data_IF_506291030691
#
_entry.id   IF_506291030691
#
_cell.length_a   1.000
_cell.length_b   1.000
_cell.length_c   1.000
_cell.angle_alpha   90.00
_cell.angle_beta   90.00
_cell.angle_gamma   90.00
#
_symmetry.space_group_name_H-M   'P 1'
#
loop_
_entity.id
_entity.type
_entity.pdbx_description
1 polymer ?
#
# COMPACT_ATOMS: atom_id res chain seq x y z
N UNK A 1 -3.38 2.63 -27.36
CA UNK A 1 -2.90 2.18 -25.74
C UNK A 1 -3.15 2.99 -24.84
N UNK A 2 -4.34 2.99 -24.50
CA UNK A 2 -5.35 3.28 -23.81
C UNK A 2 -4.86 2.78 -22.39
N UNK A 3 -4.34 4.10 -21.66
CA UNK A 3 -3.59 4.01 -20.07
C UNK A 3 -4.71 4.01 -18.85
N UNK A 4 -4.76 2.96 -18.03
CA UNK A 4 -5.19 3.29 -16.74
C UNK A 4 -5.19 4.15 -15.54
N UNK A 5 -5.69 5.14 -15.05
CA UNK A 5 -5.77 6.20 -14.06
C UNK A 5 -5.66 5.42 -12.98
N UNK A 6 -4.50 5.87 -11.63
CA UNK A 6 -5.28 6.09 -10.32
C UNK A 6 -4.32 7.25 -9.43
N UNK A 7 -5.45 8.18 -9.14
CA UNK A 7 -5.06 9.46 -9.08
C UNK A 7 -4.89 9.04 -7.03
N UNK A 8 -3.64 9.24 -6.22
CA UNK A 8 -3.66 8.89 -5.41
C UNK A 8 -3.48 9.79 -4.10
N UNK A 9 -4.58 10.32 -3.12
CA UNK A 9 -4.34 11.02 -2.29
C UNK A 9 -3.19 10.30 -1.36
N UNK A 10 -1.34 10.36 -1.56
CA UNK A 10 -0.84 9.77 -0.50
C UNK A 10 -1.11 11.24 1.09
N UNK A 11 -1.55 10.01 1.74
CA UNK A 11 -1.31 10.74 3.66
C UNK A 11 0.05 10.40 3.25
N UNK A 12 0.73 11.31 4.33
CA UNK A 12 1.90 10.27 4.90
C UNK A 12 1.84 9.70 5.75
N UNK A 13 2.05 8.70 5.66
CA UNK A 13 1.88 7.91 6.63
C UNK A 13 2.27 8.63 7.91
N UNK A 14 1.80 8.60 8.54
CA UNK A 14 2.02 9.31 10.00
C UNK A 14 3.42 8.26 10.84
N UNK A 15 4.50 9.11 10.46
CA UNK A 15 6.11 8.01 10.96
C UNK A 15 5.71 8.55 12.70
N UNK A 16 5.17 7.95 13.44
CA UNK A 16 5.26 7.63 14.85
C UNK A 16 6.56 8.21 15.13
N UNK A 17 7.01 9.06 15.56
CA UNK A 17 8.53 9.35 15.95
C UNK A 17 9.35 8.35 16.28
N UNK A 18 10.10 8.00 15.99
CA UNK A 18 10.72 6.91 17.05
C UNK A 18 11.12 6.80 18.21
N UNK A 19 9.88 5.85 19.16
CA UNK A 19 9.61 6.02 20.67
C UNK A 19 11.07 5.65 21.49
N UNK A 20 11.33 6.99 22.06
CA UNK A 20 12.61 6.74 22.62
C UNK A 20 12.86 5.46 23.55
N UNK A 21 13.54 4.11 22.92
CA UNK A 21 13.18 2.70 23.69
C UNK A 21 15.10 2.90 24.52
N UNK A 22 14.78 2.21 25.66
CA UNK A 22 15.57 2.28 26.76
C UNK A 22 15.86 0.55 26.72
N UNK A 23 15.27 -0.03 26.18
CA UNK A 23 14.73 -1.93 26.10
C UNK A 23 16.53 -2.27 26.11
N UNK A 24 16.40 -3.09 27.01
CA UNK A 24 17.80 -3.92 26.36
C UNK A 24 19.35 -3.54 26.81
N UNK A 25 19.40 -1.87 26.86
CA UNK A 25 20.25 -1.04 27.35
C UNK A 25 20.77 -1.64 28.86
N UNK A 26 22.13 -1.40 29.13
CA UNK A 26 22.76 -1.72 30.24
C UNK A 26 21.92 -1.06 31.59
N UNK A 27 21.60 -1.23 32.84
CA UNK A 27 21.39 -0.68 33.76
C UNK A 27 22.09 -0.77 35.03
N UNK A 28 22.12 -0.12 36.14
CA UNK A 28 23.41 -0.28 36.62
C UNK A 28 22.83 -0.98 38.19
N UNK A 29 21.58 -0.77 38.66
CA UNK A 29 20.81 -1.12 39.81
C UNK A 29 19.62 -1.78 39.36
N UNK A 30 19.58 -3.68 40.11
CA UNK A 30 18.66 -4.49 40.29
C UNK A 30 17.42 -3.93 40.84
N UNK A 31 16.17 -4.05 40.17
CA UNK A 31 15.02 -3.82 40.57
C UNK A 31 14.75 -2.08 40.74
N UNK A 32 15.96 -1.36 39.65
CA UNK A 32 15.65 0.49 39.39
C UNK A 32 14.36 0.36 38.25
N UNK A 33 13.12 1.02 38.50
CA UNK A 33 12.55 1.58 37.20
C UNK A 33 12.75 2.72 37.12
N UNK A 34 12.42 3.02 35.41
CA UNK A 34 12.67 4.60 34.63
C UNK A 34 11.21 4.47 33.38
N UNK A 35 10.80 5.48 33.51
CA UNK A 35 10.05 5.64 32.47
C UNK A 35 10.57 6.43 31.15
N UNK A 36 10.43 5.76 30.00
CA UNK A 36 10.61 7.01 28.66
C UNK A 36 9.66 6.54 27.44
N UNK A 37 9.16 7.86 27.33
CA UNK A 37 7.93 7.83 26.56
C UNK A 37 7.08 7.10 26.65
N UNK A 38 6.39 7.29 27.98
CA UNK A 38 5.17 6.71 28.63
C UNK A 38 5.21 5.31 28.54
N UNK A 39 6.26 4.28 28.54
CA UNK A 39 6.41 3.30 28.67
C UNK A 39 7.21 2.84 30.27
N UNK A 40 7.11 2.18 30.75
CA UNK A 40 7.96 1.91 32.25
C UNK A 40 9.19 0.59 31.86
N UNK A 41 9.91 0.85 32.24
CA UNK A 41 11.33 -0.41 32.29
C UNK A 41 11.30 -0.65 33.48
N UNK A 42 11.56 -1.84 33.73
CA UNK A 42 12.41 -2.36 35.28
C UNK A 42 13.63 -2.77 35.02
N UNK A 43 14.91 -2.50 35.78
CA UNK A 43 16.38 -3.25 35.74
C UNK A 43 16.01 -4.35 36.17
N UNK A 44 16.27 -5.65 34.80
CA UNK A 44 16.39 -7.03 35.41
C UNK A 44 17.76 -7.69 34.86
N UNK A 45 18.20 -9.07 35.92
CA UNK A 45 19.46 -9.65 35.37
C UNK A 45 19.14 -10.23 33.83
N UNK A 46 19.88 -10.77 32.98
CA UNK A 46 19.90 -11.36 31.81
C UNK A 46 21.39 -11.76 31.60
N UNK A 47 21.20 -13.18 32.18
CA UNK A 47 22.73 -13.92 32.28
C UNK A 47 23.71 -13.12 33.14
N UNK A 48 25.09 -12.43 32.60
CA UNK A 48 25.34 -11.49 34.30
C UNK A 48 25.62 -10.10 33.94
N UNK A 49 24.47 -9.45 33.09
CA UNK A 49 24.49 -8.16 33.40
C UNK A 49 23.16 -7.38 33.28
N UNK A 50 22.65 -6.62 33.81
CA UNK A 50 21.62 -5.89 34.24
C UNK A 50 21.27 -5.65 32.91
N UNK A 51 19.99 -5.44 32.73
CA UNK A 51 19.05 -4.61 31.72
C UNK A 51 18.04 -3.99 31.81
N UNK A 52 17.40 -3.19 30.84
CA UNK A 52 16.45 -2.57 30.84
C UNK A 52 14.88 -3.46 30.39
N UNK A 53 13.92 -4.18 30.96
CA UNK A 53 12.67 -4.88 30.63
C UNK A 53 11.41 -3.89 30.60
N UNK A 54 11.11 -3.73 29.47
CA UNK A 54 9.32 -3.23 29.90
C UNK A 54 8.56 -3.74 30.66
N UNK A 55 7.86 -2.78 31.42
CA UNK A 55 6.54 -3.21 32.02
C UNK A 55 5.81 -3.12 31.42
N UNK A 56 4.63 -4.16 31.40
CA UNK A 56 3.10 -4.31 30.23
C UNK A 56 2.29 -3.09 31.23
N UNK A 57 1.51 -2.12 31.17
CA UNK A 57 0.45 -1.12 31.13
C UNK A 57 -0.75 -2.10 31.47
N UNK A 58 -0.88 -2.76 32.96
CA UNK A 58 -2.24 -3.51 33.55
C UNK A 58 -3.30 -2.40 32.82
N UNK A 59 -4.48 -2.66 31.76
CA UNK A 59 -5.55 -2.25 32.04
C UNK A 59 -6.05 -2.42 32.93
N UNK A 60 -7.13 -1.62 33.61
CA UNK A 60 -8.06 -1.10 34.54
C UNK A 60 -9.44 -1.98 33.96
N UNK A 61 -9.52 -2.79 34.18
CA UNK A 61 -10.78 -4.13 34.39
C UNK A 61 -11.31 -3.46 35.54
N UNK A 62 -12.67 -3.18 35.89
CA UNK A 62 -13.40 -3.21 36.60
C UNK A 62 -14.50 -4.04 36.94
N UNK A 63 -14.40 -5.12 37.68
CA UNK A 63 -15.19 -6.24 37.57
C UNK A 63 -14.84 -6.80 39.20
N UNK A 64 -16.17 -7.06 40.19
CA UNK A 64 -15.89 -7.35 41.18
C UNK A 64 -15.87 -9.28 40.65
N UNK A 65 -15.30 -10.09 41.61
CA UNK A 65 -15.61 -11.12 42.38
C UNK A 65 -14.18 -12.19 42.61
N UNK A 66 -14.23 -12.79 43.28
CA UNK A 66 -13.31 -13.20 44.51
C UNK A 66 -13.47 -14.50 44.10
N UNK A 67 -12.21 -15.32 43.19
CA UNK A 67 -11.87 -16.99 43.55
C UNK A 67 -10.49 -16.92 43.37
N UNK A 68 -9.82 -17.40 44.33
CA UNK A 68 -8.15 -17.91 44.32
C UNK A 68 -7.97 -19.54 43.49
N UNK A 69 -7.54 -19.22 42.73
CA UNK A 69 -6.71 -20.33 41.94
C UNK A 69 -5.49 -19.92 41.79
N UNK A 70 -4.46 -20.93 42.44
CA UNK A 70 -2.54 -20.40 42.22
C UNK A 70 -2.41 -20.95 40.84
N UNK A 71 -2.32 -20.71 39.63
CA UNK A 71 -1.29 -21.33 38.52
C UNK A 71 -0.12 -20.91 38.43
N UNK A 72 0.64 -22.20 38.25
CA UNK A 72 1.84 -22.14 37.96
C UNK A 72 1.95 -21.44 36.71
N UNK A 73 2.82 -20.57 36.23
CA UNK A 73 3.26 -19.49 34.72
C UNK A 73 4.38 -20.10 34.49
N UNK A 74 4.27 -21.32 33.55
CA UNK A 74 5.33 -21.71 32.89
C UNK A 74 5.04 -20.81 31.42
N UNK A 75 6.13 -20.07 31.84
CA UNK A 75 7.01 -19.23 30.81
C UNK A 75 7.40 -19.54 29.04
N UNK A 76 6.15 -19.60 28.00
CA UNK A 76 6.59 -19.87 26.83
C UNK A 76 7.34 -19.01 26.00
N UNK A 77 8.44 -19.14 25.94
CA UNK A 77 8.99 -18.14 24.66
C UNK A 77 8.74 -18.13 23.60
N UNK A 78 8.26 -17.44 22.82
CA UNK A 78 7.91 -17.53 21.50
C UNK A 78 8.67 -16.83 20.82
N UNK A 79 9.99 -17.90 20.25
CA UNK A 79 11.36 -17.41 19.22
C UNK A 79 10.27 -17.26 18.16
N UNK A 80 10.39 -16.53 17.41
CA UNK A 80 9.92 -15.92 15.77
C UNK A 80 10.55 -17.20 15.10
N UNK A 81 10.81 -17.98 14.41
CA UNK A 81 11.66 -18.56 13.77
C UNK A 81 11.23 -18.70 12.28
N UNK A 82 11.75 -17.71 11.21
CA UNK A 82 11.48 -17.38 9.88
C UNK A 82 11.88 -18.66 9.63
N UNK A 83 10.54 -19.66 9.30
CA UNK A 83 10.75 -20.84 8.50
C UNK A 83 11.28 -20.94 6.88
N UNK A 84 12.63 -21.45 7.25
CA UNK A 84 13.12 -21.16 5.06
C UNK A 84 11.80 -21.93 4.56
N UNK A 85 11.74 -21.66 3.57
CA UNK A 85 10.43 -22.32 2.32
C UNK A 85 11.16 -23.05 1.98
N UNK A 86 10.77 -24.58 2.10
CA UNK A 86 10.46 -25.73 1.29
C UNK A 86 10.36 -26.22 0.51
N UNK A 87 10.91 -26.30 -0.29
CA UNK A 87 10.61 -27.02 -2.17
C UNK A 87 9.79 -28.06 -1.42
N UNK A 88 8.62 -28.55 -2.29
CA UNK A 88 7.77 -30.07 -1.74
C UNK A 88 8.59 -30.71 -2.57
N UNK A 89 8.95 -32.14 -2.07
CA UNK A 89 9.54 -32.88 -2.14
C UNK A 89 8.54 -34.26 -3.13
N UNK A 90 7.48 -33.99 -3.27
CA UNK A 90 6.58 -34.95 -4.16
C UNK A 90 5.81 -33.88 -4.99
N UNK A 91 5.89 -34.58 -6.46
CA UNK A 91 5.59 -33.76 -7.60
C UNK A 91 3.92 -33.41 -7.04
N UNK A 92 3.37 -32.12 -7.53
CA UNK A 92 2.12 -32.15 -7.25
C UNK A 92 0.92 -32.64 -8.02
N UNK A 93 -0.37 -32.82 -7.79
CA UNK A 93 -1.16 -33.10 -9.43
C UNK A 93 -1.22 -31.84 -9.81
N UNK A 94 -1.93 -32.52 -11.60
CA UNK A 94 -1.72 -31.06 -12.33
C UNK A 94 -2.84 -30.05 -12.16
N UNK A 95 -2.93 -28.87 -11.78
CA UNK A 95 -2.87 -27.43 -11.50
C UNK A 95 -4.61 -27.70 -11.96
N UNK A 96 -4.80 -28.10 -13.43
CA UNK A 96 -6.16 -28.59 -13.64
C UNK A 96 -6.99 -29.04 -13.42
N UNK A 97 -6.70 -30.22 -12.79
CA UNK A 97 -7.42 -30.53 -12.10
C UNK A 97 -8.50 -29.72 -10.57
N UNK A 98 -7.53 -28.93 -10.02
CA UNK A 98 -8.29 -27.91 -9.09
C UNK A 98 -8.25 -26.53 -9.75
N UNK A 99 -8.94 -26.57 -11.13
CA UNK A 99 -9.14 -25.11 -11.86
C UNK A 99 -10.78 -24.93 -11.40
N UNK A 100 -11.37 -24.60 -10.57
CA UNK A 100 -12.68 -24.17 -10.32
C UNK A 100 -13.09 -23.26 -12.11
N UNK A 101 -13.81 -24.22 -12.42
CA UNK A 101 -14.28 -23.18 -13.91
C UNK A 101 -15.99 -21.86 -13.24
N UNK A 102 -15.41 -21.09 -13.33
CA UNK A 102 -16.30 -19.92 -13.63
C UNK A 102 -17.31 -19.76 -14.43
N UNK A 103 -18.28 -20.79 -13.80
CA UNK A 103 -19.90 -20.40 -14.55
C UNK A 103 -21.04 -19.19 -13.73
N UNK A 104 -20.49 -18.29 -13.17
CA UNK A 104 -21.49 -17.61 -12.80
C UNK A 104 -21.85 -16.82 -13.30
N UNK A 105 -23.25 -16.01 -13.00
CA UNK A 105 -24.49 -15.09 -13.98
C UNK A 105 -23.07 -14.15 -14.00
N UNK A 106 -23.06 -13.29 -13.33
CA UNK A 106 -21.66 -12.25 -13.07
C UNK A 106 -20.91 -12.51 -14.24
N UNK A 107 -19.91 -13.67 -14.48
CA UNK A 107 -18.70 -13.67 -15.41
C UNK A 107 -19.58 -13.79 -16.72
N UNK A 108 -20.93 -14.06 -17.01
CA UNK A 108 -21.30 -14.24 -18.48
C UNK A 108 -22.12 -13.05 -18.83
N UNK A 109 -22.41 -11.97 -17.63
CA UNK A 109 -22.97 -10.80 -18.09
C UNK A 109 -22.09 -10.16 -18.49
N UNK A 110 -20.76 -9.78 -17.10
CA UNK A 110 -20.44 -8.66 -17.05
C UNK A 110 -18.42 -9.03 -17.84
N UNK A 111 -17.99 -9.97 -17.99
CA UNK A 111 -16.98 -10.56 -18.58
C UNK A 111 -15.79 -9.99 -17.94
N UNK A 112 -15.80 -9.61 -16.14
CA UNK A 112 -14.77 -9.06 -15.59
C UNK A 112 -14.53 -9.03 -14.07
N UNK A 113 -15.40 -10.43 -13.59
CA UNK A 113 -15.41 -10.51 -12.76
C UNK A 113 -14.59 -12.36 -12.42
N UNK A 114 -13.64 -12.15 -11.33
CA UNK A 114 -12.53 -13.23 -11.24
C UNK A 114 -12.69 -13.79 -9.95
N UNK A 115 -13.76 -14.75 -10.19
CA UNK A 115 -14.20 -15.84 -9.27
C UNK A 115 -13.81 -17.34 -9.48
N UNK A 116 -12.95 -17.42 -10.84
CA UNK A 116 -12.61 -18.67 -10.71
C UNK A 116 -11.62 -18.63 -12.79
N UNK A 117 -11.41 -19.43 -13.04
CA UNK A 117 -11.08 -20.25 -14.30
C UNK A 117 -12.37 -20.04 -15.68
N UNK A 118 -11.23 -19.85 -16.63
CA UNK A 118 -10.21 -18.90 -16.69
C UNK A 118 -10.07 -17.44 -16.25
N UNK A 119 -8.42 -17.40 -15.78
CA UNK A 119 -7.90 -15.96 -15.45
C UNK A 119 -8.49 -14.84 -16.38
N UNK A 120 -9.01 -13.55 -16.67
CA UNK A 120 -9.05 -12.84 -17.52
C UNK A 120 -8.21 -11.86 -17.58
N UNK A 121 -7.28 -11.83 -18.51
CA UNK A 121 -5.91 -11.49 -18.96
C UNK A 121 -6.21 -10.42 -19.59
N UNK A 122 -7.45 -9.81 -19.98
CA UNK A 122 -7.57 -8.13 -20.78
C UNK A 122 -7.27 -7.34 -20.18
N UNK A 123 -7.51 -7.29 -19.25
CA UNK A 123 -7.25 -6.07 -18.30
C UNK A 123 -5.56 -5.70 -17.76
N UNK A 124 -5.40 -6.70 -16.91
CA UNK A 124 -3.66 -6.86 -16.83
C UNK A 124 -3.36 -8.48 -16.96
N UNK A 125 -2.07 -8.91 -17.85
CA UNK A 125 -1.61 -10.14 -18.22
C UNK A 125 -1.39 -10.73 -16.33
N UNK A 126 -1.04 -12.24 -15.92
CA UNK A 126 -1.32 -12.32 -14.92
C UNK A 126 0.25 -12.57 -14.82
N UNK A 127 0.85 -12.06 -15.72
CA UNK A 127 2.32 -12.42 -15.83
C UNK A 127 3.07 -11.26 -17.13
N UNK A 128 4.48 -11.24 -16.55
CA UNK A 128 5.23 -9.91 -17.80
C UNK A 128 5.85 -8.96 -16.91
N UNK A 129 6.66 -8.29 -17.12
CA UNK A 129 7.13 -6.66 -16.78
C UNK A 129 6.35 -5.37 -17.08
N UNK A 130 5.81 -4.92 -16.27
CA UNK A 130 4.97 -3.80 -16.80
C UNK A 130 5.59 -2.50 -16.18
N UNK A 131 5.27 -1.80 -17.02
CA UNK A 131 5.69 -0.08 -16.90
C UNK A 131 4.23 0.39 -16.14
N UNK A 132 4.87 1.24 -15.14
CA UNK A 132 3.78 2.06 -14.50
C UNK A 132 4.17 3.64 -14.04
N UNK A 133 3.31 4.30 -14.58
CA UNK A 133 4.20 6.04 -14.65
C UNK A 133 3.47 6.33 -13.54
N UNK A 134 4.27 7.20 -12.79
CA UNK A 134 3.91 8.28 -11.69
C UNK A 134 4.47 10.04 -12.17
N UNK A 135 3.35 10.39 -11.85
CA UNK A 135 3.39 11.56 -12.56
C UNK A 135 3.30 12.93 -10.95
N UNK A 136 3.74 13.86 -10.92
CA UNK A 136 3.43 14.40 -9.92
C UNK A 136 2.39 15.79 -10.44
N UNK A 137 1.57 16.43 -10.01
CA UNK A 137 0.32 17.14 -10.69
C UNK A 137 0.37 17.98 -9.89
N UNK A 138 -0.20 20.04 -10.20
CA UNK A 138 0.18 20.62 -9.24
C UNK A 138 -1.38 21.44 -9.86
N UNK A 139 -1.85 22.34 -8.95
CA UNK A 139 -2.94 23.34 -9.18
C UNK A 139 -2.92 25.02 -8.75
N UNK A 140 -3.39 25.85 -9.48
CA UNK A 140 -2.61 27.23 -9.61
C UNK A 140 -3.06 28.10 -7.98
N UNK A 141 -3.96 27.31 -7.17
CA UNK A 141 -3.87 27.51 -5.80
C UNK A 141 -3.22 26.72 -5.17
N UNK A 142 -3.06 25.52 -5.43
CA UNK A 142 -2.21 24.66 -4.34
C UNK A 142 -0.81 23.85 -5.18
N UNK A 143 -0.08 24.91 -5.04
CA UNK A 143 1.74 24.40 -5.43
C UNK A 143 1.95 23.10 -4.92
N UNK A 144 2.92 22.45 -5.75
CA UNK A 144 3.91 21.19 -5.60
C UNK A 144 4.87 21.26 -4.30
N UNK A 145 4.88 20.02 -4.01
CA UNK A 145 6.02 20.44 -2.93
C UNK A 145 7.54 19.89 -3.58
N UNK A 146 8.56 20.10 -3.23
CA UNK A 146 9.92 19.75 -3.47
C UNK A 146 10.35 18.59 -3.24
N UNK A 147 9.81 18.09 -2.33
CA UNK A 147 10.16 16.40 -1.66
C UNK A 147 9.41 15.41 -2.74
N UNK A 148 8.37 15.67 -3.30
CA UNK A 148 7.38 14.41 -4.07
C UNK A 148 8.04 13.21 -3.97
N UNK A 149 9.24 12.96 -4.55
CA UNK A 149 9.81 11.76 -4.92
C UNK A 149 10.30 10.73 -3.36
N UNK A 150 10.50 11.92 -2.65
CA UNK A 150 10.77 11.10 -0.82
C UNK A 150 9.41 10.77 -0.24
N UNK A 151 8.47 11.19 -1.23
CA UNK A 151 7.08 11.10 -0.04
C UNK A 151 6.48 9.83 -0.58
N UNK A 152 7.04 9.61 -2.04
CA UNK A 152 6.38 8.12 -2.55
C UNK A 152 7.21 7.06 -2.87
N UNK A 153 8.14 7.50 -2.86
CA UNK A 153 9.24 6.09 -3.26
C UNK A 153 8.87 4.86 -2.14
N UNK A 154 9.17 5.15 -0.84
CA UNK A 154 8.52 3.91 -0.45
C UNK A 154 7.06 3.34 -0.58
N UNK A 155 5.98 4.35 -1.34
CA UNK A 155 4.63 3.72 -1.99
C UNK A 155 4.80 2.70 -3.31
N UNK A 156 5.86 3.06 -4.19
CA UNK A 156 6.39 2.27 -5.55
C UNK A 156 6.88 1.57 -5.05
N UNK A 157 8.08 1.02 -4.44
CA UNK A 157 8.66 -0.09 -3.48
C UNK A 157 7.83 -0.83 -2.74
N UNK A 158 6.74 -0.53 -2.17
CA UNK A 158 5.70 -1.61 -1.73
C UNK A 158 4.59 -2.45 -2.61
N UNK A 159 4.47 -1.11 -3.96
CA UNK A 159 3.44 -1.62 -4.85
C UNK A 159 4.02 -2.66 -5.84
N UNK A 160 5.78 -2.27 -6.05
CA UNK A 160 6.37 -3.39 -6.55
C UNK A 160 6.70 -5.08 -5.71
N UNK A 161 6.89 -4.13 -4.76
CA UNK A 161 7.48 -5.31 -3.93
C UNK A 161 6.00 -5.99 -3.44
N UNK A 162 5.06 -5.97 -3.14
CA UNK A 162 4.15 -6.84 -3.39
C UNK A 162 3.36 -7.80 -4.15
N UNK A 163 3.26 -6.88 -5.67
CA UNK A 163 3.43 -7.62 -6.69
C UNK A 163 4.11 -8.62 -7.34
N UNK A 164 5.32 -8.13 -6.96
CA UNK A 164 6.35 -9.05 -6.85
C UNK A 164 6.18 -10.97 -5.81
N UNK A 165 6.21 -10.07 -4.95
CA UNK A 165 5.71 -11.62 -3.70
C UNK A 165 4.58 -12.05 -3.75
N UNK A 166 3.28 -11.54 -4.14
CA UNK A 166 1.83 -12.34 -4.32
C UNK A 166 1.63 -13.24 -5.93
N UNK A 167 2.68 -12.58 -7.11
CA UNK A 167 2.56 -13.20 -8.16
C UNK A 167 4.09 -14.49 -8.13
N UNK A 168 4.76 -14.73 -7.24
CA UNK A 168 5.90 -16.01 -6.76
C UNK A 168 6.53 -14.91 -8.25
N UNK A 169 6.57 -13.68 -8.21
CA UNK A 169 8.11 -13.19 -9.40
C UNK A 169 7.67 -13.14 -11.12
N UNK A 170 5.99 -13.41 -11.24
CA UNK A 170 5.78 -13.55 -12.09
C UNK A 170 5.12 -12.17 -12.82
N UNK A 171 5.09 -11.53 -11.85
CA UNK A 171 4.73 -10.05 -12.33
C UNK A 171 5.63 -8.96 -11.75
N UNK A 172 6.70 -7.85 -12.25
CA UNK A 172 7.43 -6.56 -12.27
C UNK A 172 6.87 -5.59 -12.76
N UNK A 173 6.94 -4.62 -11.78
CA UNK A 173 7.10 -3.46 -12.26
C UNK A 173 8.20 -2.66 -12.33
N UNK A 174 8.21 -2.02 -13.12
CA UNK A 174 9.22 -0.67 -13.62
C UNK A 174 8.54 0.60 -13.66
N UNK A 175 8.88 1.23 -12.70
CA UNK A 175 8.39 2.45 -12.61
C UNK A 175 9.20 4.04 -14.00
N UNK A 176 8.39 4.96 -14.31
CA UNK A 176 8.47 5.97 -15.08
C UNK A 176 8.00 7.03 -14.82
N UNK A 177 9.08 7.72 -14.01
CA UNK A 177 9.06 8.90 -13.49
C UNK A 177 8.65 10.28 -13.66
N UNK A 178 8.05 11.23 -13.99
CA UNK A 178 7.95 12.78 -14.24
C UNK A 178 8.59 13.17 -13.41
N UNK A 179 9.74 14.36 -13.07
CA UNK A 179 10.86 14.72 -12.46
C UNK A 179 10.06 15.83 -11.72
N UNK A 180 9.61 16.58 -12.69
CA UNK A 180 8.43 18.20 -12.40
C UNK A 180 7.08 17.98 -11.92
N UNK A 181 6.44 18.83 -11.21
CA UNK A 181 5.26 18.84 -11.24
C UNK A 181 4.28 19.53 -12.46
N UNK A 182 3.58 18.50 -12.85
CA UNK A 182 2.56 19.64 -14.20
C UNK A 182 1.20 19.95 -13.64
N UNK A 183 1.08 21.54 -14.35
CA UNK A 183 0.17 21.79 -13.65
C UNK A 183 -1.20 21.60 -14.88
N UNK A 184 -2.31 21.12 -13.55
CA UNK A 184 -3.56 21.19 -14.54
C UNK A 184 -4.32 22.13 -14.65
N UNK A 185 -5.02 22.20 -15.21
CA UNK A 185 -5.95 24.12 -15.47
C UNK A 185 -7.20 23.64 -14.47
N UNK A 186 -7.22 25.40 -14.43
CA UNK A 186 -7.95 25.68 -13.04
C UNK A 186 -7.53 25.45 -11.69
N UNK A 187 -8.20 25.65 -11.19
CA UNK A 187 -7.99 25.34 -9.07
C UNK A 187 -8.78 24.42 -8.51
N UNK A 188 -7.59 23.89 -7.43
CA UNK A 188 -8.19 22.48 -6.54
C UNK A 188 -9.78 22.17 -6.50
N UNK A 189 -10.53 23.49 -6.15
CA UNK A 189 -11.99 23.56 -6.34
C UNK A 189 -12.62 22.93 -7.37
N UNK A 190 -12.33 22.84 -8.49
CA UNK A 190 -12.70 22.40 -9.48
C UNK A 190 -12.77 21.17 -9.67
N UNK A 191 -11.67 20.62 -8.80
CA UNK A 191 -11.27 18.60 -8.86
C UNK A 191 -11.99 18.26 -7.40
N UNK A 192 -12.76 19.22 -6.87
CA UNK A 192 -13.31 18.98 -5.58
C UNK A 192 -14.08 17.12 -5.33
N UNK A 193 -13.86 16.33 -4.26
CA UNK A 193 -14.34 15.37 -4.25
C UNK A 193 -14.65 14.57 -3.13
N UNK A 194 -15.45 14.76 -2.35
CA UNK A 194 -15.91 14.34 -0.85
C UNK A 194 -15.93 12.77 -0.70
N UNK A 195 -16.16 12.58 -1.72
CA UNK A 195 -16.14 10.80 -2.21
C UNK A 195 -15.50 10.09 -3.08
N UNK A 196 -15.30 9.12 -3.62
CA UNK A 196 -14.58 7.95 -4.27
C UNK A 196 -15.84 8.00 -5.19
N UNK A 197 -15.84 8.17 -6.17
CA UNK A 197 -16.98 8.11 -7.50
C UNK A 197 -16.05 7.42 -8.60
N UNK A 198 -16.48 5.94 -9.13
CA UNK A 198 -15.72 5.45 -10.33
C UNK A 198 -16.49 6.05 -12.03
N UNK A 199 -17.43 6.93 -11.73
CA UNK A 199 -17.94 7.51 -13.16
C UNK A 199 -17.69 8.93 -13.16
N UNK A 200 -16.59 9.37 -12.08
CA UNK A 200 -16.04 10.79 -12.19
C UNK A 200 -14.75 10.66 -12.78
N UNK A 201 -14.23 11.21 -14.09
CA UNK A 201 -13.10 11.29 -14.62
C UNK A 201 -12.53 12.73 -15.30
N UNK A 202 -13.08 13.98 -14.50
CA UNK A 202 -12.51 15.16 -14.93
C UNK A 202 -11.38 15.41 -14.09
N UNK A 203 -10.67 15.26 -13.33
CA UNK A 203 -9.22 14.92 -12.94
C UNK A 203 -8.28 14.48 -13.91
N UNK A 204 -9.00 13.08 -13.60
CA UNK A 204 -7.85 12.58 -14.91
C UNK A 204 -7.73 12.60 -16.11
N UNK A 205 -9.17 12.75 -16.79
CA UNK A 205 -8.67 13.68 -18.42
C UNK A 205 -8.26 15.01 -18.36
N UNK A 206 -8.00 15.76 -17.08
CA UNK A 206 -7.31 17.09 -17.01
C UNK A 206 -5.96 16.71 -16.92
N UNK A 207 -5.89 15.90 -16.12
CA UNK A 207 -4.33 15.63 -15.51
C UNK A 207 -3.43 14.69 -17.18
N UNK A 208 -4.08 13.74 -17.56
CA UNK A 208 -3.94 13.28 -18.84
C UNK A 208 -3.23 14.39 -19.98
N UNK A 209 -4.29 15.11 -20.43
CA UNK A 209 -4.62 16.39 -21.22
C UNK A 209 -2.83 17.34 -21.11
N UNK A 210 -2.81 17.59 -19.57
CA UNK A 210 -1.90 17.78 -19.13
C UNK A 210 -0.36 17.24 -19.05
N UNK A 211 -0.42 15.87 -19.14
CA UNK A 211 0.66 15.41 -19.42
C UNK A 211 1.03 14.93 -20.83
N UNK A 212 0.53 14.15 -21.37
CA UNK A 212 0.57 14.23 -22.71
C UNK A 212 1.49 14.96 -23.84
N UNK A 213 1.72 16.15 -23.83
CA UNK A 213 2.84 16.95 -24.52
C UNK A 213 3.78 16.67 -24.05
N UNK A 214 4.33 16.26 -23.09
CA UNK A 214 5.45 16.29 -21.89
C UNK A 214 5.58 14.93 -21.31
N UNK A 215 4.93 13.76 -21.68
CA UNK A 215 5.47 12.80 -20.91
C UNK A 215 5.24 11.54 -21.94
N UNK A 216 5.93 10.79 -22.40
CA UNK A 216 6.00 10.24 -23.57
C UNK A 216 5.19 8.55 -22.82
N UNK A 217 3.96 8.42 -23.13
CA UNK A 217 3.32 7.20 -22.71
C UNK A 217 3.11 5.91 -23.18
N UNK A 218 4.09 5.67 -24.06
CA UNK A 218 4.29 4.52 -24.86
C UNK A 218 5.25 3.43 -23.85
N UNK A 219 4.65 2.17 -23.81
CA UNK A 219 4.40 1.04 -23.01
C UNK A 219 3.84 1.23 -21.86
N UNK A 220 3.69 2.11 -21.48
CA UNK A 220 3.14 2.89 -19.87
C UNK A 220 1.41 1.92 -20.04
N UNK A 221 1.09 0.88 -19.01
CA UNK A 221 0.65 0.07 -18.79
C UNK A 221 -0.46 1.00 -17.50
N UNK A 222 -0.27 1.65 -16.74
CA UNK A 222 -1.10 2.60 -15.71
C UNK A 222 -0.54 4.26 -15.27
N UNK A 223 -1.41 5.15 -14.60
CA UNK A 223 -0.61 6.13 -14.52
C UNK A 223 -1.28 6.28 -13.20
N UNK A 224 -0.16 6.29 -12.27
CA UNK A 224 -0.38 6.95 -10.62
C UNK A 224 -0.11 8.54 -10.54
N UNK A 225 -1.16 9.31 -10.60
CA UNK A 225 -1.32 10.87 -10.45
C UNK A 225 -0.70 11.40 -9.02
N UNK A 226 0.28 12.01 -8.52
CA UNK A 226 0.21 12.39 -7.40
C UNK A 226 -0.19 13.72 -7.16
N UNK A 227 -0.65 13.71 -5.72
CA UNK A 227 -1.13 15.44 -5.86
C UNK A 227 -0.25 16.16 -4.74
N UNK A 228 -0.58 17.41 -4.57
CA UNK A 228 0.16 17.95 -4.09
C UNK A 228 0.10 17.74 -2.23
N UNK A 229 1.20 17.95 -1.52
CA UNK A 229 1.00 17.33 -0.07
C UNK A 229 0.19 18.29 0.91
N UNK A 230 -0.58 18.20 1.52
CA UNK A 230 -1.13 18.71 2.29
C UNK A 230 -2.87 19.06 1.46
N UNK A 231 -3.17 18.96 0.53
CA UNK A 231 -4.23 18.90 -0.22
C UNK A 231 -6.01 18.22 1.27
N UNK A 232 -6.63 18.72 0.79
CA UNK A 232 -7.51 18.72 1.26
C UNK A 232 -8.83 18.69 0.51
N UNK A 233 -8.95 19.00 -0.73
CA UNK A 233 -10.06 19.36 -1.61
C UNK A 233 -10.89 17.50 -2.26
N UNK A 234 -9.04 16.19 -2.30
CA UNK A 234 -9.68 15.11 -1.87
C UNK A 234 -9.85 14.38 -1.45
N UNK A 235 -10.75 14.04 -0.26
CA UNK A 235 -10.73 13.41 0.90
C UNK A 235 -10.67 11.72 0.57
N UNK A 236 -10.95 11.30 -0.84
CA UNK A 236 -10.44 9.84 -1.60
C UNK A 236 -10.00 9.41 -3.11
N UNK A 237 -9.11 9.13 -3.12
CA UNK A 237 -8.44 9.08 -4.64
C UNK A 237 -9.80 8.74 -5.63
N UNK A 238 -9.20 8.78 -6.91
CA UNK A 238 -10.01 8.39 -8.17
C UNK A 238 -9.43 6.73 -8.64
N UNK A 239 -10.27 6.20 -8.75
CA UNK A 239 -9.82 4.79 -9.71
C UNK A 239 -10.40 4.64 -10.82
N UNK A 240 -9.69 4.51 -12.26
CA UNK A 240 -10.05 4.35 -13.43
C UNK A 240 -10.13 2.94 -13.45
N UNK A 241 -11.23 2.13 -12.69
CA UNK A 241 -12.24 1.07 -13.03
C UNK A 241 -12.34 0.73 -14.62
N UNK A 242 -12.02 -0.63 -14.62
CA UNK A 242 -12.68 -0.97 -15.92
C UNK A 242 -14.10 -1.33 -16.33
N UNK A 243 -15.30 -0.89 -15.46
CA UNK A 243 -16.55 -0.64 -15.57
C UNK A 243 -16.78 0.66 -15.32
N UNK A 244 -15.71 1.56 -15.41
CA UNK A 244 -16.17 3.03 -15.22
C UNK A 244 -16.18 3.73 -17.10
N UNK A 245 -16.76 4.67 -16.97
CA UNK A 245 -16.52 5.18 -18.96
C UNK A 245 -15.21 5.39 -18.96
N UNK A 246 -13.91 5.92 -18.37
CA UNK A 246 -12.62 5.78 -18.37
C UNK A 246 -12.05 4.10 -18.72
N UNK A 247 -12.38 3.52 -17.87
CA UNK A 247 -12.10 2.32 -17.95
C UNK A 247 -12.74 1.09 -19.14
N UNK A 248 -14.03 1.39 -19.61
CA UNK A 248 -14.46 0.51 -20.61
C UNK A 248 -14.15 1.06 -21.95
N UNK A 249 -13.74 2.27 -21.92
CA UNK A 249 -13.18 2.34 -23.55
C UNK A 249 -11.90 2.41 -23.55
N UNK A 250 -11.15 1.39 -22.93
CA UNK A 250 -9.45 1.46 -22.95
C UNK A 250 -9.03 1.90 -21.91
N UNK A 251 -9.22 3.33 -21.16
CA UNK A 251 -8.60 4.24 -20.35
C UNK A 251 -8.54 5.80 -21.48
N UNK A 252 -7.33 6.63 -21.39
CA UNK A 252 -7.25 7.63 -21.72
C UNK A 252 -6.27 7.31 -23.47
N UNK A 253 -6.68 8.00 -24.17
CA UNK A 253 -5.78 7.63 -25.24
C UNK A 253 -4.58 9.10 -25.58
N UNK A 254 -3.77 8.88 -25.69
CA UNK A 254 -2.65 9.83 -25.65
C UNK A 254 -2.09 9.01 -27.21
N UNK A 255 -1.28 10.66 -27.39
CA UNK A 255 -0.60 11.20 -28.86
C UNK A 255 0.51 9.68 -28.96
N UNK A 256 0.66 8.93 -28.47
CA UNK A 256 1.52 7.65 -28.64
C UNK A 256 0.95 6.28 -29.57
N UNK A 257 -0.78 6.50 -29.65
CA UNK A 257 -1.17 5.68 -30.07
C UNK A 257 -2.38 4.44 -29.44
#
# INVERSE_FOLDING_TARGET
MSVAAVIASVVPAVSEPPTASIADTRCARQATSRSVGGVTYVCRPVGKVLRWKRVAKSGAVTGTSTVTTSTTSTTTTTTTTIEPYRVPTLASSLPDLCRLRDQSMQRRTYGQLVAGFPVIERNFAAKGTFTLALIPIDFADVPGDSAVLSRVADQMRLVSDWYDMVSDGRVRIEWKVHQSWLRVPGTSADYTMSRSRSNDNFLANAAFAAADPLFDFSAVRAVAFVLPKGQTFMAEGVQGFKHSEFGSNGGYLTNEG
#
